data_IF_511027538288
#
_entry.id   IF_511027538288
#
_cell.length_a   1.000
_cell.length_b   1.000
_cell.length_c   1.000
_cell.angle_alpha   90.00
_cell.angle_beta   90.00
_cell.angle_gamma   90.00
#
_symmetry.space_group_name_H-M   'P 1'
#
loop_
_entity.id
_entity.type
_entity.pdbx_description
1 polymer ?
#
# COMPACT_ATOMS: atom_id res chain seq x y z
N UNK A 1 -14.69 -13.18 8.95
CA UNK A 1 -13.27 -12.67 9.12
C UNK A 1 -13.33 -11.10 8.37
N UNK A 2 -13.09 -10.14 8.74
CA UNK A 2 -13.54 -8.53 8.26
C UNK A 2 -12.15 -8.01 8.00
N UNK A 3 -12.25 -7.26 7.48
CA UNK A 3 -10.74 -6.26 7.10
C UNK A 3 -10.09 -5.58 8.10
N UNK A 4 -10.95 -4.94 8.78
CA UNK A 4 -11.31 -4.20 10.23
C UNK A 4 -10.61 -5.18 11.20
N UNK A 5 -10.57 -6.81 10.74
CA UNK A 5 -9.89 -7.99 11.90
C UNK A 5 -8.34 -8.00 11.18
N UNK A 6 -8.11 -7.70 10.52
CA UNK A 6 -7.03 -7.83 9.80
C UNK A 6 -5.90 -6.26 10.21
N UNK A 7 -6.49 -5.13 10.01
CA UNK A 7 -6.18 -4.02 10.88
C UNK A 7 -6.29 -3.70 12.38
N UNK A 8 -7.12 -4.06 12.93
CA UNK A 8 -7.16 -4.03 14.81
C UNK A 8 -6.17 -5.09 15.32
N UNK A 9 -6.23 -6.54 14.77
CA UNK A 9 -5.57 -7.44 15.29
C UNK A 9 -4.99 -8.68 14.46
N UNK A 10 -4.22 -8.58 13.66
CA UNK A 10 -3.55 -9.08 12.52
C UNK A 10 -3.15 -10.97 13.51
N UNK A 11 -2.96 -10.70 14.79
CA UNK A 11 -2.29 -12.47 15.27
C UNK A 11 -3.48 -12.38 15.93
N UNK A 12 -4.74 -12.10 16.70
CA UNK A 12 -5.72 -12.24 17.27
C UNK A 12 -6.71 -13.26 16.24
N UNK A 13 -6.88 -12.06 14.72
CA UNK A 13 -7.39 -13.20 13.84
C UNK A 13 -6.72 -14.91 12.76
N UNK A 14 -5.31 -14.63 13.03
CA UNK A 14 -4.73 -15.47 13.49
C UNK A 14 -4.95 -16.83 14.22
N UNK A 15 -4.75 -16.43 15.10
CA UNK A 15 -5.46 -17.65 16.45
C UNK A 15 -7.08 -18.00 15.94
N UNK A 16 -7.65 -17.10 15.78
CA UNK A 16 -8.73 -17.36 15.67
C UNK A 16 -8.97 -18.62 14.68
N UNK A 17 -8.15 -18.50 13.09
CA UNK A 17 -8.38 -18.87 11.64
C UNK A 17 -7.88 -20.15 12.51
N UNK A 18 -6.69 -20.48 13.04
CA UNK A 18 -5.79 -21.77 13.16
C UNK A 18 -6.74 -22.64 14.41
N UNK A 19 -7.61 -21.86 15.07
CA UNK A 19 -8.17 -22.61 16.21
C UNK A 19 -9.31 -22.70 15.47
N UNK A 20 -10.35 -22.05 14.33
CA UNK A 20 -11.16 -22.77 13.61
C UNK A 20 -10.70 -24.40 12.69
N UNK A 21 -9.10 -23.87 12.32
CA UNK A 21 -8.64 -25.19 11.27
C UNK A 21 -8.72 -26.41 12.17
N UNK A 22 -8.12 -26.18 13.28
CA UNK A 22 -7.93 -27.17 14.18
C UNK A 22 -6.32 -27.46 14.30
N UNK A 23 -5.55 -26.61 13.90
CA UNK A 23 -3.99 -26.29 13.83
C UNK A 23 -3.24 -25.26 14.90
N UNK A 24 -2.31 -26.69 15.11
CA UNK A 24 -1.23 -25.33 16.48
C UNK A 24 -0.89 -24.31 15.49
N UNK A 25 -1.14 -23.20 16.22
CA UNK A 25 -0.72 -21.89 15.75
C UNK A 25 0.81 -21.44 16.15
N UNK A 26 1.12 -21.20 14.72
CA UNK A 26 2.42 -20.24 14.61
C UNK A 26 2.35 -19.09 13.79
N UNK A 27 3.44 -18.08 14.61
CA UNK A 27 3.25 -16.93 14.28
C UNK A 27 5.10 -16.74 13.78
N UNK A 28 5.07 -16.08 12.47
CA UNK A 28 6.20 -15.83 11.73
C UNK A 28 6.49 -14.19 12.43
N UNK A 29 7.90 -13.81 12.19
CA UNK A 29 7.91 -12.80 12.94
C UNK A 29 7.91 -11.81 11.70
N UNK A 30 7.06 -11.80 10.50
CA UNK A 30 6.62 -10.55 9.14
C UNK A 30 5.32 -10.79 9.57
N UNK A 31 4.79 -10.78 10.28
CA UNK A 31 3.15 -10.92 10.69
C UNK A 31 2.55 -9.34 11.06
N UNK A 32 3.80 -8.42 11.69
CA UNK A 32 3.57 -7.48 11.91
C UNK A 32 3.63 -6.39 10.65
N UNK A 33 4.96 -6.86 9.77
CA UNK A 33 5.45 -6.42 8.78
C UNK A 33 4.06 -5.75 8.13
N UNK A 34 4.48 -4.38 7.78
CA UNK A 34 3.13 -4.02 6.64
C UNK A 34 3.75 -4.22 4.82
N UNK A 35 3.68 -4.77 4.29
CA UNK A 35 3.59 -4.87 2.66
C UNK A 35 3.20 -3.44 1.83
N UNK A 36 3.78 -3.11 0.84
CA UNK A 36 3.78 -2.41 -0.21
C UNK A 36 2.76 -0.84 0.35
N UNK A 37 3.72 -0.52 1.38
CA UNK A 37 3.16 1.20 1.92
C UNK A 37 3.55 2.34 0.63
N UNK A 38 2.38 2.78 0.47
CA UNK A 38 2.43 4.07 -0.45
C UNK A 38 3.42 4.59 -0.21
N UNK A 39 4.24 5.23 -0.62
CA UNK A 39 5.78 6.10 -0.63
C UNK A 39 5.69 7.20 -1.34
N UNK A 40 5.38 8.80 -0.48
CA UNK A 40 5.61 9.79 -1.48
C UNK A 40 7.03 10.29 -1.35
N UNK A 41 7.96 10.87 -2.56
CA UNK A 41 8.72 11.59 -2.74
C UNK A 41 9.09 12.44 -1.85
N UNK A 42 10.58 12.10 -1.19
CA UNK A 42 10.37 13.30 0.43
C UNK A 42 10.38 14.97 -0.43
N UNK A 43 11.56 14.87 -1.66
CA UNK A 43 11.67 16.29 -2.08
C UNK A 43 11.50 15.77 -3.58
N UNK A 44 10.39 16.55 -4.40
CA UNK A 44 9.72 16.52 -5.44
C UNK A 44 10.72 16.52 -6.79
N UNK A 45 11.90 17.77 -6.75
CA UNK A 45 12.50 18.34 -7.45
C UNK A 45 13.86 16.93 -8.00
N UNK A 46 14.39 16.41 -6.98
CA UNK A 46 14.98 14.88 -6.78
C UNK A 46 14.91 13.91 -7.93
N UNK A 47 13.03 13.57 -7.32
CA UNK A 47 12.29 12.60 -8.13
C UNK A 47 12.21 13.34 -9.71
N UNK A 48 12.01 14.56 -9.71
CA UNK A 48 11.99 14.43 -11.53
C UNK A 48 13.06 15.06 -11.77
N UNK A 49 14.17 15.51 -11.11
CA UNK A 49 15.46 15.11 -12.09
C UNK A 49 15.87 13.57 -12.39
N UNK A 50 15.69 12.79 -11.27
CA UNK A 50 16.33 11.48 -11.56
C UNK A 50 15.09 11.43 -12.60
N UNK A 51 13.89 11.19 -12.93
CA UNK A 51 12.80 10.36 -13.93
C UNK A 51 13.67 11.30 -15.33
N UNK A 52 13.31 12.61 -15.46
CA UNK A 52 13.94 13.42 -16.38
C UNK A 52 14.98 12.88 -16.93
N UNK A 53 16.08 12.85 -16.21
CA UNK A 53 17.79 12.14 -17.19
C UNK A 53 17.27 10.99 -17.31
N UNK A 54 16.77 10.48 -16.74
CA UNK A 54 16.06 9.08 -17.06
C UNK A 54 15.25 8.91 -18.44
N UNK A 55 14.41 9.73 -18.67
CA UNK A 55 13.82 10.38 -20.19
C UNK A 55 14.55 10.57 -21.30
N UNK A 56 15.71 11.44 -21.01
CA UNK A 56 16.33 12.12 -21.75
C UNK A 56 17.18 10.88 -22.12
N UNK A 57 17.99 10.19 -21.17
CA UNK A 57 18.69 8.97 -21.85
C UNK A 57 17.83 7.66 -22.67
N UNK A 58 16.47 7.65 -22.26
CA UNK A 58 15.48 6.46 -23.39
C UNK A 58 16.05 6.73 -25.04
N UNK A 59 15.89 7.72 -25.48
CA UNK A 59 16.29 7.69 -26.95
C UNK A 59 17.50 7.09 -27.88
N UNK A 60 17.31 5.73 -28.62
CA UNK A 60 18.48 5.12 -29.08
C UNK A 60 19.67 5.77 -29.53
N UNK A 61 19.59 6.92 -29.39
CA UNK A 61 20.97 8.11 -29.99
C UNK A 61 21.66 7.99 -28.73
N UNK A 62 21.59 7.84 -27.49
CA UNK A 62 22.07 7.68 -26.32
C UNK A 62 22.29 6.08 -25.33
N UNK A 63 22.18 5.36 -26.60
CA UNK A 63 22.34 3.81 -25.84
C UNK A 63 23.83 3.11 -25.57
N UNK A 64 25.01 4.40 -25.72
CA UNK A 64 25.84 3.69 -25.37
C UNK A 64 26.27 4.68 -23.75
N UNK A 65 25.64 5.78 -23.89
CA UNK A 65 25.82 6.33 -22.46
C UNK A 65 25.23 5.18 -21.33
N UNK A 66 23.99 5.03 -21.74
CA UNK A 66 22.94 4.50 -21.29
C UNK A 66 23.52 2.77 -20.49
N UNK A 67 24.84 2.75 -21.02
CA UNK A 67 25.72 1.10 -21.14
C UNK A 67 26.39 1.46 -20.26
N UNK A 68 27.09 2.85 -20.25
CA UNK A 68 28.31 3.51 -19.22
C UNK A 68 27.75 3.84 -18.10
N UNK A 69 26.46 4.48 -17.79
CA UNK A 69 25.84 4.82 -16.64
C UNK A 69 25.56 3.49 -16.02
N UNK A 70 25.18 2.36 -16.63
CA UNK A 70 24.64 0.93 -16.20
C UNK A 70 25.88 0.75 -15.68
N UNK A 71 26.99 0.43 -16.15
CA UNK A 71 27.66 -0.04 -16.00
C UNK A 71 28.84 0.80 -14.45
N UNK A 72 28.67 1.80 -14.34
CA UNK A 72 29.02 2.31 -13.26
C UNK A 72 28.65 2.48 -12.06
N UNK A 73 27.23 2.19 -12.23
CA UNK A 73 26.30 1.52 -10.82
C UNK A 73 25.41 3.12 -10.56
N UNK A 74 26.07 4.20 -11.12
CA UNK A 74 25.12 5.47 -11.10
C UNK A 74 23.63 5.12 -11.41
N UNK A 75 23.33 4.22 -12.08
CA UNK A 75 21.82 3.84 -12.04
C UNK A 75 21.28 3.16 -11.03
N UNK A 76 22.51 2.32 -10.55
CA UNK A 76 21.68 1.67 -9.15
C UNK A 76 21.83 2.92 -7.94
N UNK A 77 22.57 3.45 -8.17
CA UNK A 77 22.25 4.88 -7.11
C UNK A 77 21.47 5.68 -6.87
N UNK A 78 20.97 5.78 -8.36
CA UNK A 78 19.87 7.04 -8.59
C UNK A 78 18.52 6.29 -8.32
N UNK A 79 18.33 4.66 -8.54
CA UNK A 79 17.20 3.87 -7.73
C UNK A 79 17.17 3.65 -6.50
N UNK A 80 18.25 3.54 -5.79
CA UNK A 80 18.32 3.32 -3.99
C UNK A 80 18.57 4.89 -4.00
N UNK A 81 18.63 6.11 -4.40
CA UNK A 81 18.10 7.51 -4.04
C UNK A 81 16.26 7.47 -4.11
N UNK A 82 16.18 7.11 -5.43
CA UNK A 82 14.43 7.55 -5.49
C UNK A 82 13.62 6.74 -4.31
N UNK A 83 14.20 5.33 -4.31
CA UNK A 83 13.34 4.47 -3.65
C UNK A 83 13.57 3.72 -2.42
N UNK A 84 14.51 4.51 -1.68
CA UNK A 84 14.63 4.12 -0.32
C UNK A 84 15.48 5.53 0.23
N UNK A 85 15.73 6.12 -0.26
CA UNK A 85 16.29 7.99 0.13
C UNK A 85 15.28 8.75 0.46
N UNK A 86 14.63 9.00 -0.81
CA UNK A 86 14.11 10.29 -1.11
C UNK A 86 12.64 9.83 -0.76
N UNK A 87 12.22 8.89 0.17
CA UNK A 87 10.90 8.56 0.35
C UNK A 87 10.26 8.57 1.54
N UNK A 88 8.96 8.72 1.47
CA UNK A 88 8.46 9.46 3.02
C UNK A 88 6.86 8.21 2.63
N UNK A 89 6.50 7.84 4.30
CA UNK A 89 4.79 7.39 3.93
C UNK A 89 4.35 8.11 3.44
N UNK A 90 3.18 7.86 2.57
CA UNK A 90 2.07 8.69 2.41
C UNK A 90 1.30 8.79 3.54
N UNK A 91 1.23 10.26 4.15
CA UNK A 91 0.55 10.44 5.13
C UNK A 91 -1.41 11.01 5.04
N UNK A 92 -0.61 11.77 3.77
CA UNK A 92 -2.24 11.97 3.59
C UNK A 92 -2.57 11.22 2.46
N UNK A 93 -3.21 9.99 2.81
CA UNK A 93 -4.34 9.51 1.35
C UNK A 93 -5.43 10.10 0.73
N UNK A 94 -5.88 10.85 0.18
CA UNK A 94 -6.97 11.67 -0.44
C UNK A 94 -8.17 11.15 0.34
N UNK A 95 -8.49 11.93 1.16
CA UNK A 95 -9.89 11.23 1.54
C UNK A 95 -11.28 11.55 0.42
N UNK A 96 -12.32 10.94 0.59
CA UNK A 96 -13.37 11.18 -0.23
C UNK A 96 -14.01 12.38 0.24
N UNK A 97 -14.31 13.09 -0.66
CA UNK A 97 -15.85 14.04 -0.74
C UNK A 97 -17.10 13.81 0.68
N UNK A 98 -17.38 14.43 1.07
CA UNK A 98 -18.23 14.24 2.58
C UNK A 98 -19.29 14.05 1.33
N UNK A 99 -19.88 14.23 0.66
CA UNK A 99 -20.70 13.84 -0.83
C UNK A 99 -20.87 12.31 -0.87
N UNK A 100 -19.99 12.34 -1.56
CA UNK A 100 -19.55 11.09 -1.85
C UNK A 100 -19.41 9.76 -1.10
N UNK A 101 -18.86 10.36 0.05
CA UNK A 101 -19.02 8.97 1.15
C UNK A 101 -20.52 8.89 1.68
N UNK A 102 -21.07 10.08 1.71
CA UNK A 102 -22.53 9.72 2.29
C UNK A 102 -23.37 9.31 0.72
N UNK A 103 -23.23 9.37 -0.29
CA UNK A 103 -23.80 8.66 -0.88
C UNK A 103 -24.09 7.37 -1.43
N UNK A 104 -22.32 6.67 -0.92
CA UNK A 104 -22.15 5.62 -1.18
C UNK A 104 -22.41 5.06 0.40
N UNK A 105 -22.42 5.85 1.22
CA UNK A 105 -23.40 5.08 2.63
C UNK A 105 -24.63 4.90 2.44
N UNK A 106 -25.27 5.98 2.31
CA UNK A 106 -26.74 5.66 1.94
C UNK A 106 -27.30 4.61 1.20
N UNK A 107 -26.41 4.13 -0.66
CA UNK A 107 -26.78 3.69 -1.28
C UNK A 107 -26.42 1.83 -1.14
N UNK A 108 -25.46 1.89 0.12
CA UNK A 108 -25.20 0.06 0.48
C UNK A 108 -25.56 -0.08 1.74
N UNK A 109 -26.31 1.18 2.35
CA UNK A 109 -27.01 0.68 3.46
C UNK A 109 -28.05 -0.12 3.51
N UNK A 110 -28.90 -0.84 3.04
CA UNK A 110 -29.93 -1.94 3.13
C UNK A 110 -28.80 -3.34 2.86
N UNK A 111 -27.72 -3.17 2.30
CA UNK A 111 -26.79 -4.55 1.79
C UNK A 111 -26.04 -4.73 3.12
N UNK A 112 -25.64 -3.62 4.20
CA UNK A 112 -24.76 -3.68 5.08
C UNK A 112 -25.80 -4.08 6.02
N UNK A 113 -27.17 -3.92 6.27
CA UNK A 113 -27.90 -4.32 7.65
C UNK A 113 -28.32 -6.00 6.95
N UNK A 114 -28.60 -6.22 5.70
CA UNK A 114 -28.99 -7.79 4.99
C UNK A 114 -27.50 -8.67 5.98
N UNK A 115 -26.19 -7.94 5.72
CA UNK A 115 -24.99 -8.56 5.67
C UNK A 115 -25.00 -8.56 7.38
N UNK A 116 -25.34 -7.84 8.06
CA UNK A 116 -24.63 -7.50 9.67
C UNK A 116 -25.99 -8.85 10.34
N UNK A 117 -26.71 -9.49 9.55
CA UNK A 117 -28.22 -10.33 10.02
C UNK A 117 -27.22 -11.53 9.71
N UNK A 118 -26.75 -11.80 8.53
CA UNK A 118 -26.60 -12.62 8.09
C UNK A 118 -25.03 -13.27 8.43
N UNK A 119 -24.39 -12.45 8.50
CA UNK A 119 -23.14 -12.73 9.52
C UNK A 119 -23.25 -13.08 11.21
N UNK A 120 -24.09 -12.09 11.64
CA UNK A 120 -24.82 -11.67 12.75
C UNK A 120 -23.66 -10.93 13.56
N UNK A 121 -23.44 -9.67 13.24
CA UNK A 121 -22.14 -9.27 13.23
C UNK A 121 -22.57 -7.68 13.40
N UNK A 122 -21.85 -6.59 14.21
CA UNK A 122 -22.07 -5.34 14.27
C UNK A 122 -21.06 -4.73 13.06
N UNK A 123 -21.44 -4.22 11.99
CA UNK A 123 -20.86 -3.10 10.97
C UNK A 123 -21.10 -1.73 10.78
N UNK A 124 -21.52 -1.38 12.02
CA UNK A 124 -21.76 0.29 12.16
C UNK A 124 -20.74 0.75 11.62
N UNK A 125 -19.62 0.25 11.36
CA UNK A 125 -18.29 1.26 11.49
C UNK A 125 -17.89 1.46 9.69
N UNK A 126 -19.27 0.46 8.77
CA UNK A 126 -19.35 0.80 7.08
C UNK A 126 -21.19 1.46 7.49
N UNK A 127 -21.31 1.91 7.85
CA UNK A 127 -22.23 3.01 7.90
C UNK A 127 -21.90 4.40 8.21
#
# INVERSE_FOLDING_TARGET
MLYEDIQSGRKQLLEEIYSFLGVTSWFGNEITSRSNQTKTPRIESVNQFISGAREILQPKKFRWLKTGIRKSGAAAIAELIRDRINVKPMENRPALSETTRTHWADYFKEDIKQLEQLIQRDLSIWK
#
